data_IF_932102084060
#
_entry.id   IF_932102084060
#
_cell.length_a   1.000
_cell.length_b   1.000
_cell.length_c   1.000
_cell.angle_alpha   90.00
_cell.angle_beta   90.00
_cell.angle_gamma   90.00
#
_symmetry.space_group_name_H-M   'P 1'
#
loop_
_entity.id
_entity.type
_entity.pdbx_description
1 polymer ?
#
# COMPACT_ATOMS: atom_id res chain seq x y z
N UNK A 1 18.37 4.49 -0.28
CA UNK A 1 16.92 4.22 -1.10
C UNK A 1 16.08 4.25 -0.48
N UNK A 2 14.80 4.86 -0.52
CA UNK A 2 13.39 4.94 -0.05
C UNK A 2 12.73 3.99 -1.62
N UNK A 3 11.79 3.02 -0.56
CA UNK A 3 10.31 2.38 -1.68
C UNK A 3 9.14 3.51 -1.04
N UNK A 4 8.13 3.62 -2.37
CA UNK A 4 7.16 4.19 -1.80
C UNK A 4 6.28 3.35 -2.50
N UNK A 5 5.31 2.97 -1.91
CA UNK A 5 4.68 1.06 -2.65
C UNK A 5 3.12 1.89 -2.23
N UNK A 6 2.46 1.84 -3.91
CA UNK A 6 1.15 2.03 -3.34
C UNK A 6 0.37 0.37 -4.05
N UNK A 7 -0.13 -0.16 -3.25
CA UNK A 7 -0.38 -1.63 -3.40
C UNK A 7 -1.92 -2.40 -3.48
N UNK A 8 -2.48 -2.18 -4.82
CA UNK A 8 -4.48 -2.32 -4.83
C UNK A 8 -4.25 -4.04 -4.81
N UNK A 9 -5.39 -4.51 -4.87
CA UNK A 9 -5.44 -5.78 -4.87
C UNK A 9 -5.35 -6.56 -6.11
N UNK A 10 -5.10 -5.80 -7.42
CA UNK A 10 -4.61 -6.24 -8.67
C UNK A 10 -3.61 -5.77 -9.36
N UNK A 11 -2.99 -4.37 -8.79
CA UNK A 11 -1.58 -4.23 -9.18
C UNK A 11 -0.86 -3.20 -7.72
N UNK A 12 0.50 -3.64 -7.68
CA UNK A 12 1.17 -2.67 -6.87
C UNK A 12 2.17 -1.52 -7.58
N UNK A 13 2.12 -0.32 -7.22
CA UNK A 13 3.52 0.27 -7.82
C UNK A 13 4.46 0.75 -7.20
N UNK A 14 5.42 0.94 -7.55
CA UNK A 14 6.60 1.21 -6.86
C UNK A 14 7.63 2.22 -7.29
N UNK A 15 7.95 3.25 -6.19
CA UNK A 15 8.61 4.12 -6.79
C UNK A 15 9.65 4.23 -5.59
N UNK A 16 10.83 4.19 -6.82
CA UNK A 16 12.42 4.54 -5.54
C UNK A 16 12.82 6.07 -5.70
N UNK A 17 12.85 6.34 -4.31
CA UNK A 17 13.66 7.59 -4.50
C UNK A 17 14.92 7.62 -3.70
N UNK A 18 15.44 8.83 -3.96
CA UNK A 18 17.36 8.97 -3.45
C UNK A 18 16.89 9.73 -2.04
N UNK A 19 18.11 9.92 -1.44
CA UNK A 19 17.47 11.10 0.03
C UNK A 19 17.02 12.83 -0.29
N UNK A 20 17.39 13.00 -1.77
CA UNK A 20 16.69 14.27 -2.28
C UNK A 20 14.91 14.39 -2.58
N UNK A 21 14.48 13.02 -2.69
CA UNK A 21 13.17 13.23 -3.23
C UNK A 21 13.66 12.61 -5.08
N UNK A 22 14.19 12.80 -5.33
CA UNK A 22 14.69 12.16 -7.05
C UNK A 22 14.27 10.48 -7.24
N UNK A 23 13.48 10.36 -8.07
CA UNK A 23 13.15 9.31 -9.02
C UNK A 23 14.80 8.71 -8.81
N UNK A 24 14.54 7.28 -8.56
CA UNK A 24 15.95 6.42 -9.02
C UNK A 24 15.38 5.66 -10.25
N UNK A 25 13.88 4.98 -9.92
CA UNK A 25 13.10 3.90 -11.52
C UNK A 25 11.61 4.04 -10.45
N UNK A 26 11.18 3.47 -11.23
CA UNK A 26 9.29 2.89 -11.34
C UNK A 26 9.34 1.81 -11.68
N UNK A 27 8.29 0.78 -10.95
CA UNK A 27 8.53 -0.46 -11.79
C UNK A 27 7.01 -0.43 -10.57
N UNK A 28 6.38 -1.71 -11.53
CA UNK A 28 5.06 -2.42 -10.82
C UNK A 28 5.38 -4.17 -11.12
N UNK A 29 4.17 -4.48 -9.85
CA UNK A 29 4.16 -6.43 -9.59
C UNK A 29 2.22 -6.19 -9.72
N UNK A 30 2.36 -7.39 -9.45
CA UNK A 30 0.73 -7.74 -9.59
C UNK A 30 0.19 -7.47 -8.01
N UNK A 31 -0.65 -6.87 -7.70
CA UNK A 31 -1.13 -6.43 -6.43
C UNK A 31 -0.45 -7.46 -5.31
N UNK A 32 -0.47 -6.70 -3.86
CA UNK A 32 -0.03 -7.59 -2.85
C UNK A 32 -0.57 -7.49 -1.34
N UNK A 33 -2.28 -7.48 -1.99
CA UNK A 33 -2.93 -7.64 -0.73
C UNK A 33 -2.91 -9.36 0.34
N UNK A 34 -2.24 -8.87 1.42
CA UNK A 34 -1.99 -9.71 2.24
C UNK A 34 -3.48 -10.67 3.17
N UNK A 35 -4.98 -10.24 2.94
CA UNK A 35 -5.70 -10.59 3.13
C UNK A 35 -5.80 -12.35 2.26
N UNK A 36 -5.80 -12.19 1.17
CA UNK A 36 -5.81 -13.28 0.10
C UNK A 36 -5.06 -13.65 -0.77
N UNK A 37 -3.66 -13.11 -0.15
CA UNK A 37 -2.11 -13.86 -0.70
C UNK A 37 -1.31 -14.41 0.24
N UNK A 38 -0.93 -15.63 0.17
CA UNK A 38 0.26 -16.50 0.97
C UNK A 38 1.34 -15.71 0.76
N UNK A 39 2.48 -16.10 1.93
CA UNK A 39 3.64 -15.61 1.73
C UNK A 39 4.62 -15.43 0.57
N UNK A 40 4.42 -17.33 0.12
CA UNK A 40 4.73 -17.45 -0.97
C UNK A 40 4.65 -16.60 -2.01
N UNK A 41 3.65 -16.29 -2.27
CA UNK A 41 3.17 -15.99 -3.94
C UNK A 41 3.36 -14.51 -3.36
N UNK A 42 3.57 -13.54 -2.09
CA UNK A 42 3.95 -12.14 -2.34
C UNK A 42 5.57 -11.82 -2.60
N UNK A 43 6.08 -13.21 -2.17
CA UNK A 43 7.35 -13.07 -2.30
C UNK A 43 7.86 -13.31 -4.12
N UNK A 44 7.23 -14.36 -4.07
CA UNK A 44 7.26 -14.96 -5.76
C UNK A 44 7.04 -13.64 -6.22
N UNK A 45 6.43 -12.78 -6.18
CA UNK A 45 5.81 -11.30 -7.01
C UNK A 45 6.96 -9.96 -7.16
N UNK A 46 7.46 -10.25 -5.70
CA UNK A 46 8.65 -9.14 -5.30
C UNK A 46 9.71 -9.48 -5.99
N UNK A 47 9.90 -10.54 -5.79
CA UNK A 47 11.53 -11.42 -6.40
C UNK A 47 11.74 -10.95 -7.90
N UNK A 48 10.38 -11.85 -8.10
CA UNK A 48 10.82 -11.98 -10.16
C UNK A 48 10.69 -10.78 -10.65
N UNK A 49 10.59 -9.72 -9.64
CA UNK A 49 10.52 -8.31 -10.36
C UNK A 49 12.38 -7.87 -10.49
N UNK A 50 12.70 -7.33 -11.86
CA UNK A 50 14.23 -7.58 -11.60
C UNK A 50 14.88 -5.93 -11.31
N UNK A 51 14.36 -5.04 -10.99
CA UNK A 51 14.68 -3.71 -10.27
C UNK A 51 14.41 -3.61 -9.09
N UNK A 52 13.79 -4.25 -8.23
CA UNK A 52 13.15 -4.63 -7.36
C UNK A 52 14.47 -5.52 -6.30
N UNK A 53 14.08 -7.06 -7.13
CA UNK A 53 15.57 -7.77 -6.57
C UNK A 53 17.33 -7.54 -6.68
N UNK A 54 17.35 -6.26 -8.07
CA UNK A 54 18.65 -5.96 -8.03
C UNK A 54 18.91 -4.91 -6.90
N UNK A 55 18.13 -3.70 -6.39
CA UNK A 55 17.96 -2.95 -5.53
C UNK A 55 18.00 -3.46 -4.13
N UNK A 56 17.68 -4.69 -3.86
CA UNK A 56 17.07 -5.08 -2.45
C UNK A 56 18.33 -4.57 -1.60
N UNK A 57 19.03 -4.53 -1.27
CA UNK A 57 20.41 -4.64 -0.76
C UNK A 57 20.44 -2.93 -0.42
N UNK A 58 19.90 -2.03 -1.20
CA UNK A 58 20.15 -0.51 -1.56
C UNK A 58 19.23 -0.13 -0.77
N UNK A 59 17.85 -0.82 -0.51
CA UNK A 59 16.94 -0.03 0.20
C UNK A 59 16.80 0.12 1.92
N UNK A 60 16.56 1.21 2.45
CA UNK A 60 16.84 1.58 3.71
C UNK A 60 15.14 1.84 4.13
N UNK A 61 14.26 2.13 3.37
CA UNK A 61 13.20 2.44 4.12
C UNK A 61 11.94 1.87 3.17
N UNK A 62 11.05 1.48 3.61
CA UNK A 62 9.87 1.12 2.80
C UNK A 62 8.64 1.99 3.40
N UNK A 63 8.01 3.04 2.95
CA UNK A 63 6.93 3.19 2.82
C UNK A 63 5.63 2.46 2.35
N UNK A 64 4.71 1.38 2.49
CA UNK A 64 3.72 0.62 2.13
C UNK A 64 2.48 0.66 2.46
N UNK A 65 1.80 1.46 1.21
CA UNK A 65 -0.01 1.69 1.40
C UNK A 65 -0.50 0.67 0.98
N UNK A 66 -1.27 -0.14 1.45
CA UNK A 66 -2.10 -1.04 0.76
C UNK A 66 -3.10 -1.94 1.41
N UNK A 67 -3.75 -2.30 -0.11
CA UNK A 67 -5.12 -3.02 0.84
C UNK A 67 -5.19 -4.11 0.88
N UNK A 68 -5.91 -4.36 1.87
CA UNK A 68 -5.63 -5.27 3.28
C UNK A 68 -4.48 -5.08 4.42
N UNK A 69 -4.23 -3.96 4.19
CA UNK A 69 -3.41 -3.42 6.16
C UNK A 69 -4.04 -2.50 6.94
N UNK A 70 -4.84 -2.79 6.74
CA UNK A 70 -6.32 -2.04 7.72
C UNK A 70 -6.00 -2.82 8.75
N UNK A 71 -5.52 -3.81 9.21
CA UNK A 71 -5.45 -4.93 10.70
C UNK A 71 -3.91 -5.20 10.66
N UNK A 72 -4.09 -5.81 12.48
CA UNK A 72 -2.45 -6.15 12.41
C UNK A 72 -2.00 -7.42 11.67
N UNK A 73 -2.73 -8.51 11.81
CA UNK A 73 -2.59 -9.64 11.56
C UNK A 73 -1.68 -9.73 9.96
N UNK A 74 -2.16 -8.95 8.51
CA UNK A 74 -2.11 -8.79 7.34
C UNK A 74 -0.76 -8.09 7.66
N UNK A 75 -0.34 -6.97 7.98
CA UNK A 75 0.41 -6.28 8.50
C UNK A 75 1.77 -7.17 8.69
N UNK A 76 1.76 -7.85 9.83
CA UNK A 76 2.78 -9.63 10.25
C UNK A 76 2.82 -9.93 8.88
N UNK A 77 2.03 -10.41 8.72
CA UNK A 77 2.47 -11.51 7.24
C UNK A 77 3.37 -10.56 6.38
N UNK A 78 3.19 -9.70 6.01
CA UNK A 78 4.04 -8.88 4.73
C UNK A 78 5.08 -7.96 5.27
N UNK A 79 5.28 -7.52 6.62
CA UNK A 79 6.43 -7.45 7.33
C UNK A 79 7.31 -8.64 7.21
N UNK A 80 6.62 -10.03 7.66
CA UNK A 80 7.97 -10.95 7.38
C UNK A 80 8.17 -10.88 6.04
N UNK A 81 7.50 -10.85 5.28
CA UNK A 81 7.71 -11.27 3.71
C UNK A 81 8.72 -9.82 3.11
N UNK A 82 8.52 -8.59 3.55
CA UNK A 82 9.06 -7.59 2.77
C UNK A 82 10.78 -7.60 3.83
N UNK A 83 10.65 -8.10 4.93
CA UNK A 83 12.06 -8.38 6.36
C UNK A 83 13.40 -9.43 5.31
N UNK A 84 12.36 -10.86 4.81
CA UNK A 84 13.06 -11.33 4.01
C UNK A 84 13.87 -11.20 2.82
N UNK A 85 13.12 -9.82 2.31
CA UNK A 85 13.56 -9.57 0.86
C UNK A 85 14.64 -8.63 1.05
N UNK A 86 14.21 -7.70 1.62
CA UNK A 86 14.60 -6.25 1.84
C UNK A 86 15.59 -6.31 3.38
N UNK A 87 16.83 -6.82 3.72
CA UNK A 87 17.17 -7.01 4.82
C UNK A 87 17.43 -6.03 5.67
N UNK A 88 18.01 -5.02 4.79
CA UNK A 88 18.57 -3.65 5.14
C UNK A 88 17.51 -2.53 5.42
N UNK A 89 16.40 -2.65 5.66
CA UNK A 89 15.14 -1.90 5.20
C UNK A 89 14.56 -1.67 6.96
N UNK A 90 13.94 -0.26 7.49
CA UNK A 90 13.08 -0.19 8.08
C UNK A 90 11.11 -0.14 7.07
N UNK A 91 10.25 -0.33 7.86
CA UNK A 91 9.10 -0.37 7.17
C UNK A 91 7.98 -0.16 7.97
N UNK A 92 7.22 1.10 6.74
CA UNK A 92 6.39 1.43 7.48
C UNK A 92 5.24 1.40 6.17
N UNK A 93 3.92 0.28 7.27
CA UNK A 93 3.05 -0.13 6.76
C UNK A 93 1.65 -0.05 7.04
N UNK A 94 1.08 1.00 6.20
CA UNK A 94 -0.60 1.38 6.48
C UNK A 94 -1.40 0.84 5.23
N UNK A 95 -2.96 1.27 5.57
CA UNK A 95 -3.87 1.14 5.20
C UNK A 95 -3.80 1.75 3.42
N UNK A 96 -4.18 1.60 2.18
CA UNK A 96 -4.06 2.35 1.01
C UNK A 96 -4.66 3.48 1.25
N UNK A 97 -5.90 3.65 1.79
CA UNK A 97 -6.39 4.97 2.33
C UNK A 97 -5.42 6.41 2.59
N UNK A 98 -4.44 5.86 3.34
CA UNK A 98 -3.17 6.45 3.65
C UNK A 98 -2.76 7.27 2.70
N UNK A 99 -2.10 6.80 1.84
CA UNK A 99 -1.51 7.19 0.48
C UNK A 99 -2.37 8.14 0.20
N UNK A 100 -3.67 8.20 -0.27
CA UNK A 100 -4.54 9.16 -0.66
C UNK A 100 -4.67 10.09 0.05
N UNK A 101 -4.97 10.04 1.50
CA UNK A 101 -4.72 11.02 2.62
C UNK A 101 -3.22 12.44 2.10
N UNK A 102 -2.03 11.33 2.42
CA UNK A 102 -1.03 11.88 2.11
C UNK A 102 -0.87 12.82 1.15
N UNK A 103 -0.83 11.94 -0.35
CA UNK A 103 -1.19 12.84 -1.70
C UNK A 103 -2.16 14.25 -1.92
N UNK A 104 -3.36 14.78 -1.12
CA UNK A 104 -4.19 15.26 -1.06
C UNK A 104 -4.24 16.08 0.33
N UNK A 105 -3.83 16.06 1.28
CA UNK A 105 -4.36 16.76 2.65
C UNK A 105 -2.63 17.35 3.11
N UNK A 106 -3.05 18.33 3.74
CA UNK A 106 -1.83 18.99 4.70
C UNK A 106 -2.16 18.59 5.34
N UNK A 107 -0.10 18.54 6.30
CA UNK A 107 -0.33 17.87 7.56
C UNK A 107 -0.95 18.86 8.27
N UNK A 108 -2.07 18.00 9.68
CA UNK A 108 -3.33 18.77 10.46
C UNK A 108 -4.08 18.78 10.24
N UNK A 109 -4.59 18.76 8.50
CA UNK A 109 -5.84 19.45 8.06
C UNK A 109 -6.90 18.11 8.16
N UNK A 110 -8.31 18.63 8.58
CA UNK A 110 -9.10 17.60 8.10
C UNK A 110 -9.68 17.56 7.15
N UNK A 111 -10.14 16.04 6.81
CA UNK A 111 -10.54 16.03 5.10
C UNK A 111 -11.73 14.98 5.41
N UNK A 112 -12.27 14.56 4.64
CA UNK A 112 -13.29 13.30 4.04
C UNK A 112 -12.13 12.97 2.51
N UNK A 113 -11.83 11.88 2.86
CA UNK A 113 -11.06 10.97 1.41
C UNK A 113 -11.99 9.97 1.06
N UNK A 114 -12.01 9.30 0.12
CA UNK A 114 -12.73 8.73 -0.83
C UNK A 114 -12.09 7.84 -1.98
N UNK A 115 -11.61 7.18 -1.86
CA UNK A 115 -10.84 6.12 -2.75
C UNK A 115 -12.14 5.28 -3.52
N UNK A 116 -12.08 5.34 -5.16
CA UNK A 116 -13.25 4.40 -6.63
C UNK A 116 -12.27 3.96 -6.71
N UNK A 117 -12.10 2.79 -7.12
CA UNK A 117 -11.10 1.70 -7.48
C UNK A 117 -11.82 0.31 -8.27
N UNK A 118 -11.21 -0.67 -7.25
CA UNK A 118 -11.92 -1.98 -7.86
C UNK A 118 -13.31 -2.34 -6.67
N UNK A 119 -12.77 -1.61 -5.18
CA UNK A 119 -14.02 -1.56 -4.37
C UNK A 119 -13.91 0.59 -4.20
N UNK A 120 -14.92 0.18 -3.22
CA UNK A 120 -15.54 1.93 -2.70
C UNK A 120 -14.87 2.15 -1.31
N UNK A 121 -14.33 2.90 -0.92
CA UNK A 121 -13.68 3.28 0.31
C UNK A 121 -13.98 4.76 0.81
N UNK A 122 -15.25 5.41 1.84
CA UNK A 122 -14.58 6.62 2.46
C UNK A 122 -14.88 6.81 3.86
N UNK A 123 -13.55 7.99 4.09
CA UNK A 123 -12.85 7.86 5.23
C UNK A 123 -12.98 9.19 5.66
N UNK A 124 -12.90 9.34 7.23
CA UNK A 124 -12.96 10.82 7.56
C UNK A 124 -11.65 10.42 8.15
N UNK A 125 -10.44 11.65 8.02
CA UNK A 125 -9.02 12.09 8.16
C UNK A 125 -9.58 12.92 9.28
N UNK A 126 -8.65 13.16 10.40
CA UNK A 126 -8.68 14.25 11.47
C UNK A 126 -8.03 14.80 11.45
N UNK A 127 -7.16 14.96 11.02
CA UNK A 127 -5.66 15.71 10.94
C UNK A 127 -4.31 14.44 11.14
N UNK A 128 -4.63 13.66 11.92
CA UNK A 128 -3.64 12.90 12.33
C UNK A 128 -3.87 11.32 12.28
N UNK A 129 -5.63 10.81 12.48
CA UNK A 129 -6.01 9.59 12.03
C UNK A 129 -6.82 9.28 11.29
N UNK A 130 -7.09 7.87 10.49
CA UNK A 130 -8.77 7.97 9.51
C UNK A 130 -9.25 7.34 10.74
N UNK A 131 -10.48 7.68 10.47
CA UNK A 131 -11.63 7.44 10.81
C UNK A 131 -12.69 6.54 9.87
N UNK A 132 -13.11 5.27 9.74
CA UNK A 132 -13.76 4.51 8.88
C UNK A 132 -15.04 4.22 10.00
N UNK A 133 -16.26 5.32 9.64
CA UNK A 133 -17.31 4.71 10.35
C UNK A 133 -18.47 3.63 9.67
N UNK A 134 -18.27 3.74 8.29
CA UNK A 134 -18.79 2.71 7.77
C UNK A 134 -17.76 1.69 6.70
N UNK A 135 -17.81 0.53 6.93
CA UNK A 135 -17.28 -0.53 6.90
C UNK A 135 -17.87 -0.91 5.24
N UNK A 136 -16.82 -1.00 4.88
CA UNK A 136 -17.57 -1.40 3.29
C UNK A 136 -17.62 -3.33 3.51
N UNK A 137 -18.52 -3.88 3.15
CA UNK A 137 -18.88 -5.01 2.67
C UNK A 137 -19.03 -5.59 1.53
N UNK A 138 -17.49 -4.99 0.70
CA UNK A 138 -17.79 -5.54 -0.86
C UNK A 138 -18.71 -5.47 -1.40
N UNK A 139 -18.35 -6.19 -2.84
CA UNK A 139 -19.42 -5.93 -4.08
C UNK A 139 -20.95 -5.96 -3.72
N UNK A 140 -21.44 -6.61 -2.78
CA UNK A 140 -23.10 -7.26 -2.17
C UNK A 140 -23.79 -6.21 -1.22
N UNK A 141 -22.53 -5.14 -0.69
CA UNK A 141 -23.38 -4.10 0.06
C UNK A 141 -22.27 -2.82 0.39
N UNK A 142 -22.94 -1.93 0.03
CA UNK A 142 -22.17 -0.70 0.38
C UNK A 142 -20.53 -0.32 -0.54
N UNK A 143 -20.51 -1.24 -1.29
CA UNK A 143 -19.60 -0.84 -2.90
C UNK A 143 -19.65 0.14 -3.59
N UNK A 144 -20.81 0.67 -3.58
CA UNK A 144 -21.52 1.99 -4.26
C UNK A 144 -20.45 3.07 -5.23
N UNK A 145 -20.46 2.89 -6.19
CA UNK A 145 -19.67 3.32 -7.71
C UNK A 145 -18.16 2.88 -7.45
N UNK A 146 -18.31 1.72 -7.00
CA UNK A 146 -17.04 1.03 -7.51
C UNK A 146 -16.84 0.65 -8.88
N UNK A 147 -15.53 0.19 -9.46
CA UNK A 147 -15.39 -0.37 -10.41
C UNK A 147 -16.17 -1.62 -10.96
N UNK A 148 -16.11 -2.28 -9.66
CA UNK A 148 -17.09 -3.49 -9.49
C UNK A 148 -18.88 -3.26 -9.61
N UNK A 149 -19.20 -2.49 -9.02
CA UNK A 149 -20.29 -2.00 -9.53
C UNK A 149 -21.37 -1.54 -10.79
N UNK A 150 -20.03 -1.44 -11.58
CA UNK A 150 -20.89 -0.89 -13.00
C UNK A 150 -20.13 -2.06 -14.45
#
# INVERSE_FOLDING_TARGET
>A
MRLIVDSGSTKTDWIAIDEYGSIIFETFTLGLNPQVLTEYIIEERIINNYDLYQNRKKVNKIFFYGAGCGTQPPKDLLSKVLRSIFINSEFDIKEDTYAAVYSCCKPNENAIVSILGTGSNCSYFDGNKLNQKVTSLGYVLMDDASGNYF
#
